data_IF_736352086163
#
_entry.id   IF_736352086163
#
_cell.length_a   1.000
_cell.length_b   1.000
_cell.length_c   1.000
_cell.angle_alpha   90.00
_cell.angle_beta   90.00
_cell.angle_gamma   90.00
#
_symmetry.space_group_name_H-M   'P 1'
#
loop_
_entity.id
_entity.type
_entity.pdbx_description
1 polymer ?
#
# COMPACT_ATOMS: atom_id res chain seq x y z
N UNK A 1 -0.40 47.50 -5.05
CA UNK A 1 -0.41 46.43 -3.88
C UNK A 1 -1.09 46.96 -2.82
N UNK A 2 -2.66 46.88 -3.07
CA UNK A 2 -3.71 47.31 -1.92
C UNK A 2 -3.73 45.86 -0.98
N UNK A 3 -2.93 46.61 0.04
CA UNK A 3 -3.47 45.94 1.74
C UNK A 3 -4.84 45.36 1.73
N UNK A 4 -4.84 44.39 2.00
CA UNK A 4 -6.46 44.32 2.50
C UNK A 4 -6.92 44.81 3.86
N UNK A 5 -7.79 45.38 3.95
CA UNK A 5 -8.16 46.23 5.10
C UNK A 5 -8.37 45.17 5.97
N UNK A 6 -7.81 45.40 7.35
CA UNK A 6 -7.78 44.47 8.53
C UNK A 6 -9.43 44.72 9.22
N UNK A 7 -9.85 43.67 9.38
CA UNK A 7 -10.97 43.86 9.91
C UNK A 7 -10.79 44.67 11.35
N UNK A 8 -12.10 45.63 11.42
CA UNK A 8 -12.37 46.21 12.89
C UNK A 8 -12.48 44.75 13.70
N UNK A 9 -11.81 45.05 14.84
CA UNK A 9 -11.75 43.91 15.94
C UNK A 9 -13.01 43.42 16.16
N UNK A 10 -13.22 42.65 16.38
CA UNK A 10 -14.39 41.70 16.72
C UNK A 10 -14.36 41.86 18.56
N UNK A 11 -15.89 42.67 18.50
CA UNK A 11 -16.17 43.25 19.93
C UNK A 11 -15.96 41.81 21.01
N UNK A 12 -15.37 42.17 21.96
CA UNK A 12 -15.58 41.04 22.77
C UNK A 12 -16.80 39.79 22.88
N UNK A 13 -17.85 40.59 22.65
CA UNK A 13 -19.09 39.36 22.90
C UNK A 13 -19.49 38.14 21.60
N UNK A 14 -18.58 38.91 20.48
CA UNK A 14 -17.95 38.09 19.07
C UNK A 14 -17.02 37.04 19.34
N UNK A 15 -16.13 37.27 19.97
CA UNK A 15 -15.12 36.38 20.49
C UNK A 15 -15.43 35.49 21.32
N UNK A 16 -16.09 35.98 22.38
CA UNK A 16 -16.91 34.74 23.56
C UNK A 16 -17.88 33.71 22.45
N UNK A 17 -18.48 34.56 22.00
CA UNK A 17 -19.17 33.38 20.72
C UNK A 17 -18.62 32.68 20.05
N UNK A 18 -17.35 33.26 19.31
CA UNK A 18 -16.63 31.85 18.79
C UNK A 18 -15.81 31.10 19.67
N UNK A 19 -15.41 31.46 20.45
CA UNK A 19 -14.65 30.48 21.71
C UNK A 19 -15.42 29.54 22.32
N UNK A 20 -16.52 29.88 22.77
CA UNK A 20 -17.53 28.45 22.64
C UNK A 20 -18.05 28.29 21.56
N UNK A 21 -18.05 28.49 20.64
CA UNK A 21 -18.48 27.49 18.94
C UNK A 21 -17.16 26.83 19.24
N UNK A 22 -15.87 27.29 19.19
CA UNK A 22 -14.87 26.69 18.98
C UNK A 22 -14.36 24.97 20.24
N UNK A 23 -14.84 25.61 21.58
CA UNK A 23 -14.73 24.56 22.30
C UNK A 23 -15.65 23.50 22.02
N UNK A 24 -17.17 23.52 21.21
CA UNK A 24 -18.24 22.98 21.33
C UNK A 24 -17.86 22.08 20.18
N UNK A 25 -17.53 22.56 19.41
CA UNK A 25 -17.27 21.80 18.05
C UNK A 25 -15.86 21.10 18.86
N UNK A 26 -14.83 21.08 19.19
CA UNK A 26 -14.23 20.47 19.78
C UNK A 26 -14.56 19.26 20.32
N UNK A 27 -15.09 19.43 21.71
CA UNK A 27 -16.19 18.90 22.35
C UNK A 27 -16.74 17.55 21.53
N UNK A 28 -17.30 17.78 20.43
CA UNK A 28 -18.34 17.28 19.72
C UNK A 28 -17.46 16.01 18.72
N UNK A 29 -16.35 16.63 18.45
CA UNK A 29 -15.39 16.08 17.29
C UNK A 29 -14.48 14.83 18.57
N UNK A 30 -14.15 15.20 19.57
CA UNK A 30 -13.66 14.48 20.92
C UNK A 30 -14.63 13.25 20.84
N UNK A 31 -15.82 13.50 20.92
CA UNK A 31 -16.83 12.78 21.54
C UNK A 31 -17.04 11.48 20.38
N UNK A 32 -17.01 12.75 19.21
CA UNK A 32 -17.25 11.26 17.91
C UNK A 32 -15.67 10.55 17.88
N UNK A 33 -14.48 10.77 17.96
CA UNK A 33 -13.55 10.08 18.03
C UNK A 33 -13.51 9.13 19.14
N UNK A 34 -14.18 9.52 20.25
CA UNK A 34 -14.29 8.36 21.20
C UNK A 34 -14.91 7.33 20.99
N UNK A 35 -16.00 7.84 20.10
CA UNK A 35 -17.50 6.89 19.69
C UNK A 35 -16.43 5.85 18.16
N UNK A 36 -15.82 6.49 17.75
CA UNK A 36 -15.52 5.65 16.21
C UNK A 36 -14.08 4.67 16.76
N UNK A 37 -13.53 4.58 17.81
CA UNK A 37 -12.32 3.45 18.38
C UNK A 37 -13.20 2.80 19.18
N UNK A 38 -14.21 3.20 20.15
CA UNK A 38 -15.29 2.32 20.54
C UNK A 38 -16.21 0.86 20.59
N UNK A 39 -16.64 1.80 19.21
CA UNK A 39 -17.84 1.51 18.40
C UNK A 39 -17.33 1.15 17.02
N UNK A 40 -16.35 0.66 15.99
CA UNK A 40 -16.41 0.37 14.70
C UNK A 40 -16.75 -0.41 14.35
N UNK A 41 -17.84 0.71 12.86
CA UNK A 41 -18.63 0.27 12.15
C UNK A 41 -18.29 -0.29 11.02
N UNK A 42 -17.85 -1.76 11.56
CA UNK A 42 -17.20 -2.74 10.06
C UNK A 42 -18.19 -3.06 9.63
N UNK A 43 -18.59 -2.56 8.26
CA UNK A 43 -19.11 -3.26 7.37
C UNK A 43 -18.95 -5.26 7.13
N UNK A 44 -19.59 -5.46 8.20
CA UNK A 44 -19.56 -7.28 8.18
C UNK A 44 -20.38 -7.44 6.44
N UNK A 45 -19.92 -7.82 5.41
CA UNK A 45 -20.08 -8.06 4.46
C UNK A 45 -21.01 -9.44 4.74
N UNK A 46 -22.05 -9.68 4.66
CA UNK A 46 -22.66 -11.15 4.39
C UNK A 46 -21.99 -12.16 3.84
N UNK A 47 -21.19 -13.32 4.37
CA UNK A 47 -20.63 -13.87 3.49
C UNK A 47 -21.90 -14.48 2.30
N UNK A 48 -20.85 -13.77 1.11
CA UNK A 48 -21.61 -14.28 -0.03
C UNK A 48 -21.36 -16.08 -0.43
N UNK A 49 -22.45 -16.83 -0.40
CA UNK A 49 -22.78 -18.35 -0.97
C UNK A 49 -22.44 -18.56 -2.07
N UNK A 50 -20.86 -19.05 -2.36
CA UNK A 50 -20.45 -19.12 -3.02
C UNK A 50 -21.20 -20.67 -4.10
N UNK A 51 -21.70 -20.26 -4.90
CA UNK A 51 -22.73 -21.39 -5.86
C UNK A 51 -21.19 -21.75 -6.17
N UNK A 52 -21.51 -23.75 -5.43
CA UNK A 52 -19.98 -24.27 -6.03
C UNK A 52 -20.49 -25.36 -7.26
N UNK A 53 -20.54 -24.73 -8.56
CA UNK A 53 -20.12 -24.96 -9.33
C UNK A 53 -19.31 -26.57 -9.14
N UNK A 54 -19.88 -28.06 -9.58
CA UNK A 54 -18.54 -28.59 -9.75
C UNK A 54 -17.58 -28.50 -10.57
N UNK A 55 -15.99 -28.15 -9.59
CA UNK A 55 -15.23 -27.83 -10.03
C UNK A 55 -14.26 -28.93 -10.93
N UNK A 56 -14.32 -28.97 -12.19
CA UNK A 56 -13.08 -29.96 -12.94
C UNK A 56 -11.95 -29.57 -12.97
N UNK A 57 -11.34 -30.95 -11.89
CA UNK A 57 -9.84 -30.79 -11.08
C UNK A 57 -9.13 -31.21 -12.27
N UNK A 58 -9.87 -31.97 -13.25
CA UNK A 58 -8.44 -32.06 -14.75
C UNK A 58 -8.06 -31.35 -15.24
N UNK A 59 -8.60 -30.02 -15.33
CA UNK A 59 -7.67 -28.55 -15.58
C UNK A 59 -6.23 -28.38 -14.74
N UNK A 60 -6.14 -29.16 -13.69
CA UNK A 60 -5.36 -28.83 -13.16
C UNK A 60 -3.85 -29.45 -13.35
N UNK A 61 -4.12 -30.75 -13.74
CA UNK A 61 -3.41 -32.07 -14.18
C UNK A 61 -2.75 -31.63 -15.65
N UNK A 62 -3.97 -30.40 -16.28
CA UNK A 62 -3.53 -30.24 -17.44
C UNK A 62 -2.82 -28.75 -17.55
N UNK A 63 -2.04 -28.05 -16.71
CA UNK A 63 -1.58 -27.14 -16.19
C UNK A 63 -0.18 -27.20 -15.27
N UNK A 64 0.58 -27.62 -15.70
CA UNK A 64 1.58 -27.93 -14.71
C UNK A 64 2.65 -26.62 -14.45
N UNK A 65 1.92 -25.39 -14.22
CA UNK A 65 2.72 -24.30 -13.75
C UNK A 65 3.85 -24.01 -12.82
N UNK A 66 4.09 -25.16 -12.50
CA UNK A 66 5.51 -25.35 -11.72
C UNK A 66 6.83 -26.29 -12.17
N UNK A 67 6.58 -26.66 -13.46
CA UNK A 67 7.41 -27.43 -13.85
C UNK A 67 8.30 -27.91 -13.41
N UNK A 68 7.15 -28.85 -12.66
CA UNK A 68 8.18 -30.59 -11.99
C UNK A 68 8.91 -31.47 -12.47
N UNK A 69 9.03 -30.88 -14.26
CA UNK A 69 10.54 -30.95 -14.79
C UNK A 69 11.62 -30.41 -13.58
N UNK A 70 11.83 -31.17 -12.49
CA UNK A 70 12.84 -30.98 -12.08
C UNK A 70 14.19 -30.11 -12.17
N UNK A 71 13.78 -29.02 -11.79
CA UNK A 71 14.69 -28.00 -11.66
C UNK A 71 13.47 -25.96 -11.73
N UNK A 72 13.29 -25.77 -10.97
CA UNK A 72 12.73 -24.52 -10.61
C UNK A 72 12.44 -23.84 -8.92
N UNK A 73 12.68 -24.55 -8.08
CA UNK A 73 12.48 -23.65 -6.95
C UNK A 73 13.47 -22.17 -7.03
N UNK A 74 12.37 -21.25 -7.05
CA UNK A 74 12.81 -20.05 -6.90
C UNK A 74 12.75 -19.42 -8.21
N UNK A 75 12.27 -18.60 -8.53
CA UNK A 75 13.12 -17.64 -9.78
C UNK A 75 14.17 -17.05 -8.82
N UNK A 76 15.11 -16.64 -10.03
CA UNK A 76 16.32 -16.62 -9.23
C UNK A 76 16.08 -15.42 -8.27
N UNK A 77 16.43 -15.47 -7.21
CA UNK A 77 16.62 -13.95 -6.27
C UNK A 77 17.66 -13.27 -7.10
N UNK A 78 17.01 -12.09 -7.22
CA UNK A 78 17.92 -10.61 -7.82
C UNK A 78 19.50 -10.72 -6.68
N UNK A 79 20.63 -11.59 -7.44
CA UNK A 79 21.27 -11.57 -5.58
C UNK A 79 21.75 -9.59 -6.14
N UNK A 80 21.96 -9.40 -4.77
CA UNK A 80 22.16 -7.96 -4.65
C UNK A 80 20.84 -7.20 -4.21
N UNK A 81 19.88 -7.55 -4.19
CA UNK A 81 18.43 -6.63 -4.14
C UNK A 81 17.92 -6.91 -2.59
N UNK A 82 17.15 -5.95 -1.33
CA UNK A 82 16.96 -6.50 -0.85
C UNK A 82 15.73 -5.27 -0.43
N UNK A 83 14.63 -5.98 -0.02
CA UNK A 83 13.18 -5.17 -0.03
C UNK A 83 13.20 -4.95 1.48
N UNK A 84 12.83 -3.80 1.57
CA UNK A 84 12.74 -2.97 2.88
C UNK A 84 11.48 -2.19 2.88
N UNK A 85 10.43 -2.39 2.42
CA UNK A 85 8.70 -1.79 2.15
C UNK A 85 8.33 -1.58 1.51
N UNK A 86 6.96 -1.95 1.15
CA UNK A 86 5.78 -2.19 0.16
C UNK A 86 4.67 -1.12 0.64
N UNK A 87 4.18 -0.61 -0.38
CA UNK A 87 2.74 -0.04 -0.26
C UNK A 87 2.35 -0.52 -1.62
N UNK A 88 1.22 -1.34 -1.64
CA UNK A 88 0.48 -1.99 -2.57
C UNK A 88 -0.81 -0.72 -2.73
N UNK A 89 -0.77 -0.44 -4.18
CA UNK A 89 -2.16 0.60 -4.48
C UNK A 89 -2.09 2.35 -4.85
N UNK A 90 -3.13 2.77 -5.11
CA UNK A 90 -2.48 4.15 -5.53
C UNK A 90 -2.46 4.21 -6.90
N UNK A 91 -2.34 5.79 -7.12
CA UNK A 91 -2.47 6.06 -8.70
C UNK A 91 -0.81 5.73 -8.92
N UNK A 92 -1.12 4.86 -9.98
CA UNK A 92 0.73 4.05 -10.26
C UNK A 92 0.94 2.91 -9.66
N UNK A 93 0.14 1.94 -8.85
CA UNK A 93 -0.36 0.66 -8.97
C UNK A 93 0.93 0.28 -7.48
N UNK A 94 1.66 1.02 -7.09
CA UNK A 94 2.01 0.78 -5.88
C UNK A 94 3.58 1.49 -6.38
N UNK A 95 4.29 1.29 -4.79
CA UNK A 95 5.69 1.62 -4.40
C UNK A 95 6.40 0.84 -4.07
N UNK A 96 7.23 0.58 -3.81
CA UNK A 96 8.43 0.01 -3.05
C UNK A 96 9.57 0.31 -2.71
N UNK A 97 10.63 -0.17 -1.49
CA UNK A 97 11.59 0.76 -0.88
C UNK A 97 12.54 -0.53 -1.00
N UNK A 98 13.57 -0.23 -2.04
CA UNK A 98 14.74 -1.27 -2.21
C UNK A 98 15.86 -1.17 -2.22
N UNK A 99 16.96 -1.14 -1.83
CA UNK A 99 18.28 -1.27 -2.22
C UNK A 99 18.72 -2.20 -3.05
N UNK A 100 19.67 -1.75 -4.31
CA UNK A 100 20.04 -2.20 -5.00
C UNK A 100 21.85 -3.13 -4.84
N UNK A 101 22.35 -3.55 -5.75
CA UNK A 101 23.98 -4.04 -5.36
C UNK A 101 24.75 -2.84 -4.71
N UNK A 102 24.29 -1.25 -5.19
CA UNK A 102 24.97 -0.62 -4.39
C UNK A 102 24.82 -0.06 -3.34
N UNK A 103 23.71 -0.84 -2.70
CA UNK A 103 23.80 -0.90 -0.78
C UNK A 103 22.58 0.77 -0.84
N UNK A 104 22.69 1.02 -1.81
CA UNK A 104 21.59 2.39 -1.69
C UNK A 104 19.90 2.11 -1.94
N UNK A 105 19.14 2.57 -0.58
CA UNK A 105 18.01 2.30 -0.45
C UNK A 105 17.04 3.60 -0.98
N UNK A 106 16.49 2.97 -2.27
CA UNK A 106 15.57 4.07 -2.64
C UNK A 106 14.21 3.83 -2.85
N UNK A 107 12.94 4.89 -2.83
CA UNK A 107 11.56 3.96 -3.57
C UNK A 107 11.48 4.37 -4.55
N UNK A 108 11.10 3.11 -5.31
CA UNK A 108 10.67 3.26 -6.98
C UNK A 108 8.79 3.00 -6.92
N UNK A 109 8.05 3.34 -7.96
CA UNK A 109 7.00 3.30 -8.60
C UNK A 109 7.29 1.97 -9.83
N UNK A 110 5.66 1.49 -9.66
CA UNK A 110 5.66 0.70 -10.91
C UNK A 110 6.54 1.04 -12.54
N UNK A 111 7.17 0.13 -12.82
CA UNK A 111 7.71 0.57 -14.27
C UNK A 111 8.68 1.15 -14.49
N UNK A 112 9.15 1.77 -12.73
CA UNK A 112 10.21 2.31 -12.94
C UNK A 112 11.90 1.56 -12.76
N UNK A 113 13.01 1.89 -13.30
CA UNK A 113 13.94 1.28 -13.38
C UNK A 113 14.39 0.94 -12.01
N UNK A 114 14.77 -0.17 -11.56
CA UNK A 114 15.63 0.26 -10.18
C UNK A 114 17.77 0.05 -10.08
N UNK A 115 17.68 -0.69 -11.63
CA UNK A 115 19.40 -0.92 -11.84
C UNK A 115 19.23 -1.53 -12.97
N UNK A 116 20.61 -1.36 -13.90
CA UNK A 116 21.08 -1.76 -15.11
C UNK A 116 20.07 -3.27 -15.66
N UNK A 117 18.90 -2.42 -16.29
CA UNK A 117 18.01 -3.66 -16.75
C UNK A 117 16.84 -3.82 -15.87
N UNK A 118 17.13 -3.68 -14.69
CA UNK A 118 16.64 -4.65 -13.91
C UNK A 118 15.00 -3.32 -13.51
N UNK A 119 13.68 -3.40 -13.61
CA UNK A 119 12.46 -2.58 -13.50
C UNK A 119 11.52 -3.21 -12.41
N UNK A 120 10.77 -2.40 -11.47
CA UNK A 120 9.38 -2.60 -10.98
C UNK A 120 8.30 -2.63 -11.38
N UNK A 121 8.23 -4.52 -11.73
CA UNK A 121 6.92 -4.68 -12.59
C UNK A 121 6.04 -4.77 -11.60
N UNK A 122 5.38 -5.49 -10.35
CA UNK A 122 4.54 -5.06 -9.77
C UNK A 122 4.77 -5.07 -8.53
N UNK A 123 3.71 -4.62 -7.31
CA UNK A 123 4.09 -4.48 -5.56
C UNK A 123 2.99 -5.30 -5.54
N UNK A 124 3.14 -6.12 -4.77
CA UNK A 124 1.99 -7.32 -3.71
C UNK A 124 2.07 -6.31 -2.26
N UNK A 125 1.04 -7.01 -1.59
CA UNK A 125 0.92 -6.63 0.12
C UNK A 125 2.28 -7.03 0.96
N UNK A 126 2.91 -8.32 0.24
CA UNK A 126 4.30 -8.17 0.85
C UNK A 126 5.96 -8.73 0.25
N UNK A 127 5.54 -8.84 -1.34
CA UNK A 127 6.63 -8.77 -1.97
C UNK A 127 6.40 -7.84 -3.54
N UNK A 128 7.56 -8.03 -3.99
CA UNK A 128 7.17 -7.14 -5.30
C UNK A 128 8.20 -8.25 -6.42
N UNK A 129 7.38 -8.13 -7.83
CA UNK A 129 8.06 -8.51 -8.87
C UNK A 129 8.51 -7.57 -9.84
N UNK A 130 9.71 -8.18 -9.88
CA UNK A 130 10.78 -7.11 -10.97
C UNK A 130 10.88 -7.71 -11.89
N UNK A 131 11.42 -7.50 -13.16
CA UNK A 131 11.69 -7.13 -14.25
C UNK A 131 12.91 -7.03 -14.75
N UNK A 132 13.48 -8.30 -15.14
CA UNK A 132 15.14 -8.31 -16.19
C UNK A 132 14.91 -8.39 -17.55
N UNK A 133 15.23 -8.03 -18.50
CA UNK A 133 14.75 -8.20 -20.26
C UNK A 133 13.64 -9.21 -20.06
N UNK A 134 12.74 -9.19 -19.64
CA UNK A 134 11.35 -9.34 -19.57
C UNK A 134 11.49 -11.29 -18.96
N UNK A 135 12.24 -11.69 -18.44
CA UNK A 135 12.43 -12.46 -17.43
C UNK A 135 11.50 -11.34 -15.37
N UNK A 136 10.91 -12.40 -14.94
CA UNK A 136 10.06 -12.03 -14.28
C UNK A 136 10.53 -12.44 -12.71
N UNK A 137 11.30 -12.07 -11.80
CA UNK A 137 12.07 -12.80 -10.55
C UNK A 137 11.44 -11.83 -9.24
N UNK A 138 11.21 -12.72 -8.45
CA UNK A 138 10.20 -12.58 -6.92
C UNK A 138 11.01 -11.98 -5.87
N UNK A 139 10.52 -10.82 -4.86
CA UNK A 139 11.67 -10.51 -4.24
C UNK A 139 10.88 -10.16 -2.84
N UNK A 140 11.09 -10.64 -2.12
CA UNK A 140 10.53 -10.42 -0.63
C UNK A 140 11.12 -10.33 0.38
N UNK A 141 11.05 -10.24 1.94
CA UNK A 141 11.44 -8.85 2.89
C UNK A 141 12.59 -10.31 3.22
N UNK A 142 13.53 -9.71 3.85
CA UNK A 142 14.63 -10.77 4.56
C UNK A 142 14.10 -11.44 5.59
N UNK A 143 14.03 -12.36 5.67
CA UNK A 143 14.01 -13.42 7.32
C UNK A 143 14.69 -13.29 8.14
N UNK A 144 14.42 -12.04 9.36
CA UNK A 144 15.16 -12.25 10.68
C UNK A 144 15.11 -13.93 11.10
N UNK A 145 16.37 -13.87 11.07
CA UNK A 145 16.70 -15.43 11.79
C UNK A 145 17.31 -14.94 13.54
#
# INVERSE_FOLDING_TARGET
MSFPDLPRSPGPRIILALEVLLVLLLAVQAARLVWIVAAPVGVVSPPVKASHRPVDISVLARFDAFGATRGAVGGSAIDGFRLFGVRSGGPGGGSAIIAGPDGVQKSYTVGETIADGVTLASVAADHVELSRGGARATLSFPVSQ
#
